data_IF_471283741823
#
_entry.id   IF_471283741823
#
_cell.length_a   1.000
_cell.length_b   1.000
_cell.length_c   1.000
_cell.angle_alpha   90.00
_cell.angle_beta   90.00
_cell.angle_gamma   90.00
#
_symmetry.space_group_name_H-M   'P 1'
#
loop_
_entity.id
_entity.type
_entity.pdbx_description
1 polymer ?
2 non-polymer ?
3 non-polymer ?
4 water ?
#
# COMPACT_ATOMS: atom_id res chain seq x y z
N UNK A 1 21.13 14.64 -23.90
CA UNK A 1 20.24 15.72 -23.50
C UNK A 1 19.34 16.17 -24.64
N UNK A 2 19.84 16.05 -25.88
CA UNK A 2 19.25 16.76 -27.01
C UNK A 2 17.78 16.43 -27.21
N UNK A 3 17.37 15.18 -26.97
CA UNK A 3 16.01 14.76 -27.23
C UNK A 3 15.31 14.23 -25.99
N UNK A 4 15.74 14.66 -24.80
CA UNK A 4 15.21 14.12 -23.56
C UNK A 4 14.21 15.11 -22.94
N UNK A 5 13.22 14.55 -22.25
CA UNK A 5 12.20 15.32 -21.55
C UNK A 5 12.40 15.13 -20.06
N UNK A 6 12.38 16.24 -19.31
CA UNK A 6 12.57 16.20 -17.87
C UNK A 6 12.16 17.53 -17.24
N UNK A 7 11.11 17.51 -16.42
CA UNK A 7 10.61 18.73 -15.80
C UNK A 7 11.34 18.99 -14.49
N UNK A 8 11.52 20.28 -14.19
CA UNK A 8 12.09 20.67 -12.91
C UNK A 8 11.14 20.26 -11.79
N UNK A 9 11.65 19.70 -10.69
CA UNK A 9 10.77 19.14 -9.66
C UNK A 9 9.91 20.21 -8.99
N UNK A 10 8.65 19.86 -8.76
CA UNK A 10 7.69 20.73 -8.09
C UNK A 10 7.25 20.05 -6.80
N UNK A 11 6.78 20.87 -5.86
CA UNK A 11 6.33 20.38 -4.56
C UNK A 11 4.81 20.28 -4.55
N UNK A 12 4.29 19.06 -4.40
CA UNK A 12 2.85 18.86 -4.29
C UNK A 12 2.36 18.97 -2.85
N UNK A 13 3.20 18.61 -1.88
CA UNK A 13 2.88 18.77 -0.47
C UNK A 13 4.13 19.25 0.25
N UNK A 14 3.92 20.06 1.29
CA UNK A 14 5.01 20.69 2.01
C UNK A 14 4.49 21.15 3.36
N UNK A 15 5.37 21.36 4.34
CA UNK A 15 4.90 21.81 5.67
C UNK A 15 4.13 23.11 5.57
N UNK A 16 2.95 23.12 6.20
CA UNK A 16 2.02 24.22 6.13
C UNK A 16 0.86 23.98 5.19
N UNK A 17 1.09 23.24 4.10
CA UNK A 17 0.02 22.93 3.17
C UNK A 17 -1.04 22.09 3.88
N UNK A 18 -2.29 22.54 3.78
CA UNK A 18 -3.42 21.91 4.47
C UNK A 18 -3.21 21.89 5.98
N UNK A 19 -2.50 22.88 6.50
CA UNK A 19 -2.25 23.08 7.93
C UNK A 19 -1.42 21.95 8.53
N UNK A 20 -0.69 21.19 7.71
CA UNK A 20 0.05 20.02 8.18
C UNK A 20 1.53 20.36 8.31
N UNK A 21 2.12 19.99 9.45
CA UNK A 21 3.54 20.20 9.69
C UNK A 21 4.42 19.19 8.95
N UNK A 22 3.87 18.04 8.56
CA UNK A 22 4.67 16.99 7.94
C UNK A 22 3.91 16.28 6.85
N UNK A 23 4.68 15.66 5.96
CA UNK A 23 4.16 14.86 4.87
C UNK A 23 5.16 13.76 4.56
N UNK A 24 4.65 12.58 4.21
CA UNK A 24 5.51 11.45 3.84
C UNK A 24 4.69 10.44 3.04
N UNK A 25 5.40 9.48 2.46
CA UNK A 25 4.83 8.27 1.88
C UNK A 25 4.07 8.60 0.60
N UNK A 26 4.76 8.82 -0.52
CA UNK A 26 4.07 9.19 -1.76
C UNK A 26 3.50 7.98 -2.50
N UNK A 27 2.30 8.17 -3.07
CA UNK A 27 1.66 7.16 -3.89
C UNK A 27 1.08 7.84 -5.13
N UNK A 28 1.24 7.19 -6.28
CA UNK A 28 0.99 7.80 -7.57
C UNK A 28 0.33 6.78 -8.50
N UNK A 29 -0.81 7.16 -9.08
CA UNK A 29 -1.53 6.26 -9.98
C UNK A 29 -2.23 7.09 -11.06
N UNK A 30 -2.33 6.52 -12.26
CA UNK A 30 -3.00 7.14 -13.38
C UNK A 30 -4.31 6.41 -13.68
N UNK A 31 -5.38 7.16 -13.91
CA UNK A 31 -6.67 6.57 -14.22
C UNK A 31 -6.82 6.37 -15.72
N UNK A 32 -7.88 5.65 -16.10
CA UNK A 32 -8.14 5.44 -17.53
C UNK A 32 -8.52 6.75 -18.22
N UNK A 33 -9.09 7.70 -17.49
CA UNK A 33 -9.38 9.02 -18.02
C UNK A 33 -8.14 9.91 -18.10
N UNK A 34 -6.96 9.36 -17.84
CA UNK A 34 -5.73 10.11 -17.93
C UNK A 34 -5.37 10.94 -16.72
N UNK A 35 -6.19 10.93 -15.67
CA UNK A 35 -5.91 11.72 -14.49
C UNK A 35 -4.82 11.08 -13.64
N UNK A 36 -3.90 11.89 -13.15
CA UNK A 36 -2.86 11.43 -12.23
C UNK A 36 -3.33 11.72 -10.82
N UNK A 37 -3.22 10.71 -9.95
CA UNK A 37 -3.61 10.82 -8.55
C UNK A 37 -2.38 10.71 -7.67
N UNK A 38 -2.24 11.65 -6.73
CA UNK A 38 -1.11 11.66 -5.80
C UNK A 38 -1.67 11.69 -4.38
N UNK A 39 -1.61 10.55 -3.69
CA UNK A 39 -2.00 10.46 -2.30
C UNK A 39 -0.77 10.50 -1.41
N UNK A 40 -0.98 10.88 -0.15
CA UNK A 40 0.14 11.18 0.75
C UNK A 40 -0.34 11.04 2.19
N UNK A 41 0.61 10.81 3.10
CA UNK A 41 0.34 10.91 4.52
C UNK A 41 0.26 12.38 4.92
N UNK A 42 -0.89 12.81 5.43
CA UNK A 42 -1.02 14.15 6.01
C UNK A 42 -0.63 14.01 7.48
N UNK A 43 0.68 14.02 7.71
CA UNK A 43 1.23 13.85 9.07
C UNK A 43 1.23 15.21 9.76
N UNK A 44 0.11 15.51 10.41
CA UNK A 44 -0.14 16.88 10.88
C UNK A 44 0.82 17.31 11.97
N UNK A 45 1.35 16.36 12.77
CA UNK A 45 2.19 16.69 13.91
C UNK A 45 3.69 16.55 13.63
N UNK A 46 4.06 16.30 12.38
CA UNK A 46 5.46 16.12 12.02
C UNK A 46 5.68 14.86 11.23
N UNK A 47 6.94 14.64 10.87
CA UNK A 47 7.32 13.56 9.96
C UNK A 47 7.35 12.18 10.61
N UNK A 48 7.21 12.09 11.93
CA UNK A 48 7.39 10.81 12.61
C UNK A 48 6.25 9.84 12.28
N UNK A 49 6.57 8.55 12.27
CA UNK A 49 5.56 7.52 12.09
C UNK A 49 4.59 7.52 13.28
N UNK A 50 3.51 6.77 13.13
CA UNK A 50 2.66 6.48 14.27
C UNK A 50 3.48 5.71 15.31
N UNK A 51 3.16 5.87 16.61
CA UNK A 51 2.02 6.58 17.20
C UNK A 51 2.26 8.06 17.53
N UNK A 52 1.31 8.65 18.26
CA UNK A 52 1.40 10.05 18.71
C UNK A 52 1.46 11.02 17.53
N UNK A 53 0.66 10.74 16.49
CA UNK A 53 0.62 11.61 15.32
C UNK A 53 -0.75 11.54 14.69
N UNK A 54 -1.37 12.70 14.47
CA UNK A 54 -2.63 12.81 13.74
C UNK A 54 -2.30 12.78 12.25
N UNK A 55 -2.41 11.60 11.65
CA UNK A 55 -2.10 11.40 10.24
C UNK A 55 -3.40 11.10 9.50
N UNK A 56 -3.61 11.79 8.39
CA UNK A 56 -4.79 11.61 7.56
C UNK A 56 -4.35 11.32 6.13
N UNK A 57 -5.32 10.96 5.29
CA UNK A 57 -5.08 10.72 3.87
C UNK A 57 -5.39 12.00 3.11
N UNK A 58 -4.43 12.45 2.31
CA UNK A 58 -4.65 13.57 1.41
C UNK A 58 -4.41 13.14 -0.01
N UNK A 59 -4.96 13.86 -0.98
CA UNK A 59 -4.83 13.49 -2.39
C UNK A 59 -4.93 14.73 -3.26
N UNK A 60 -4.22 14.71 -4.39
CA UNK A 60 -4.31 15.75 -5.40
C UNK A 60 -4.53 15.09 -6.75
N UNK A 61 -5.26 15.79 -7.63
CA UNK A 61 -5.60 15.30 -8.95
C UNK A 61 -5.00 16.20 -10.01
N UNK A 62 -4.65 15.59 -11.15
CA UNK A 62 -4.17 16.33 -12.32
C UNK A 62 -4.79 15.67 -13.54
N UNK A 63 -5.88 16.24 -14.03
CA UNK A 63 -6.52 15.70 -15.23
C UNK A 63 -5.65 15.97 -16.46
N UNK A 64 -5.88 15.17 -17.50
CA UNK A 64 -5.08 15.29 -18.72
C UNK A 64 -5.27 16.67 -19.32
N UNK A 65 -4.16 17.30 -19.71
CA UNK A 65 -4.17 18.67 -20.21
C UNK A 65 -4.76 19.63 -19.18
N UNK A 66 -4.32 19.47 -17.92
CA UNK A 66 -4.77 20.31 -16.84
C UNK A 66 -3.66 20.56 -15.83
N UNK A 67 -3.97 21.35 -14.82
CA UNK A 67 -3.06 21.68 -13.75
C UNK A 67 -3.27 20.76 -12.56
N UNK A 68 -2.30 20.73 -11.66
CA UNK A 68 -2.50 20.09 -10.37
C UNK A 68 -3.56 20.84 -9.59
N UNK A 69 -4.59 20.12 -9.14
CA UNK A 69 -5.67 20.72 -8.39
C UNK A 69 -5.33 20.75 -6.90
N UNK A 70 -6.15 21.47 -6.14
CA UNK A 70 -5.88 21.65 -4.72
C UNK A 70 -5.97 20.31 -3.98
N UNK A 71 -5.13 20.18 -2.95
CA UNK A 71 -5.16 18.98 -2.15
C UNK A 71 -6.34 18.94 -1.19
N UNK A 72 -6.84 17.72 -0.96
CA UNK A 72 -7.98 17.52 -0.08
C UNK A 72 -7.70 16.34 0.84
N UNK A 73 -8.15 16.46 2.09
CA UNK A 73 -8.10 15.35 3.04
C UNK A 73 -9.33 14.48 2.82
N UNK A 74 -9.11 13.22 2.43
CA UNK A 74 -10.20 12.33 2.04
C UNK A 74 -10.49 11.26 3.08
N UNK A 75 -9.64 11.10 4.10
CA UNK A 75 -9.90 10.19 5.21
C UNK A 75 -9.24 10.78 6.44
N UNK A 76 -10.02 10.94 7.51
CA UNK A 76 -9.54 11.62 8.70
C UNK A 76 -10.18 10.98 9.93
N UNK A 77 -9.34 10.50 10.85
CA UNK A 77 -9.77 9.83 12.05
C UNK A 77 -9.62 10.74 13.27
N UNK A 78 -10.37 10.47 14.34
CA UNK A 78 -10.33 11.38 15.50
C UNK A 78 -8.96 11.37 16.18
N UNK A 79 -8.61 12.54 16.73
CA UNK A 79 -7.40 12.64 17.53
C UNK A 79 -6.17 12.25 16.76
N UNK A 80 -5.23 11.61 17.46
CA UNK A 80 -4.02 11.09 16.84
C UNK A 80 -4.16 9.64 16.41
N UNK A 81 -5.36 9.22 16.00
CA UNK A 81 -5.56 7.92 15.37
C UNK A 81 -5.08 8.02 13.93
N UNK A 82 -4.11 7.19 13.55
CA UNK A 82 -3.36 7.42 12.33
C UNK A 82 -3.92 6.61 11.16
N UNK A 83 -3.93 7.24 9.99
CA UNK A 83 -4.10 6.57 8.70
C UNK A 83 -2.78 6.76 7.96
N UNK A 84 -2.04 5.67 7.78
CA UNK A 84 -0.63 5.75 7.40
C UNK A 84 -0.35 4.76 6.28
N UNK A 85 0.47 5.20 5.31
CA UNK A 85 0.90 4.38 4.18
C UNK A 85 -0.27 4.03 3.26
N UNK A 86 -0.41 4.77 2.16
CA UNK A 86 -1.51 4.56 1.23
C UNK A 86 -1.03 3.83 -0.04
N UNK A 87 -1.97 3.18 -0.70
CA UNK A 87 -1.72 2.51 -1.97
C UNK A 87 -2.94 2.71 -2.89
N UNK A 88 -2.68 3.06 -4.14
CA UNK A 88 -3.73 3.41 -5.09
C UNK A 88 -3.84 2.33 -6.18
N UNK A 89 -5.05 2.17 -6.71
CA UNK A 89 -5.26 1.21 -7.79
C UNK A 89 -6.42 1.66 -8.66
N UNK A 90 -6.14 1.88 -9.94
CA UNK A 90 -7.18 2.06 -10.95
C UNK A 90 -7.59 0.68 -11.47
N UNK A 91 -8.89 0.42 -11.47
CA UNK A 91 -9.39 -0.89 -11.88
C UNK A 91 -10.75 -0.73 -12.54
N UNK A 92 -11.05 -1.63 -13.48
CA UNK A 92 -12.27 -1.55 -14.27
C UNK A 92 -13.03 -2.87 -14.18
N UNK A 93 -14.32 -2.80 -14.51
CA UNK A 93 -15.19 -3.97 -14.53
C UNK A 93 -16.17 -3.81 -15.69
N UNK A 94 -16.40 -4.91 -16.41
CA UNK A 94 -17.36 -4.92 -17.51
C UNK A 94 -18.76 -4.96 -16.92
N UNK A 95 -19.44 -3.81 -16.94
CA UNK A 95 -20.77 -3.68 -16.36
C UNK A 95 -21.81 -4.26 -17.31
N UNK A 96 -22.83 -3.46 -17.62
CA UNK A 96 -23.87 -3.87 -18.56
C UNK A 96 -23.27 -4.01 -19.95
N UNK A 97 -22.96 -2.88 -20.58
CA UNK A 97 -22.18 -2.87 -21.81
C UNK A 97 -21.13 -1.79 -21.72
N UNK A 98 -20.94 -1.31 -20.48
CA UNK A 98 -20.05 -0.20 -20.17
C UNK A 98 -18.92 -0.73 -19.30
N UNK A 99 -17.68 -0.45 -19.71
CA UNK A 99 -16.50 -0.74 -18.90
C UNK A 99 -16.32 0.40 -17.91
N UNK A 100 -16.82 0.23 -16.69
CA UNK A 100 -16.76 1.26 -15.67
C UNK A 100 -15.48 1.15 -14.86
N UNK A 101 -14.98 2.31 -14.41
CA UNK A 101 -13.72 2.40 -13.69
C UNK A 101 -13.96 2.81 -12.24
N UNK A 102 -13.27 2.14 -11.33
CA UNK A 102 -13.28 2.47 -9.91
C UNK A 102 -11.85 2.54 -9.40
N UNK A 103 -11.56 3.56 -8.60
CA UNK A 103 -10.24 3.76 -8.00
C UNK A 103 -10.29 3.27 -6.56
N UNK A 104 -9.35 2.39 -6.20
CA UNK A 104 -9.27 1.85 -4.86
C UNK A 104 -8.06 2.43 -4.13
N UNK A 105 -8.24 2.70 -2.84
CA UNK A 105 -7.15 3.12 -1.96
C UNK A 105 -7.22 2.33 -0.68
N UNK A 106 -6.11 1.68 -0.31
CA UNK A 106 -6.01 1.02 0.99
C UNK A 106 -4.95 1.73 1.81
N UNK A 107 -5.14 1.74 3.12
CA UNK A 107 -4.27 2.45 4.04
C UNK A 107 -4.27 1.70 5.36
N UNK A 108 -3.13 1.73 6.05
CA UNK A 108 -3.03 1.14 7.37
C UNK A 108 -3.60 2.09 8.41
N UNK A 109 -4.33 1.52 9.37
CA UNK A 109 -5.03 2.30 10.38
C UNK A 109 -4.72 1.77 11.77
N UNK A 110 -4.36 2.69 12.68
CA UNK A 110 -4.10 2.41 14.07
C UNK A 110 -4.99 3.27 14.95
N UNK A 111 -5.49 2.73 16.07
CA UNK A 111 -6.13 3.59 17.07
C UNK A 111 -5.10 4.50 17.73
N UNK A 112 -5.61 5.45 18.50
CA UNK A 112 -4.73 6.42 19.15
C UNK A 112 -3.77 5.70 20.09
N UNK A 113 -2.49 6.08 20.00
CA UNK A 113 -1.47 5.52 20.87
C UNK A 113 -0.73 4.32 20.31
N UNK A 114 -1.02 3.90 19.09
CA UNK A 114 -0.45 2.68 18.56
C UNK A 114 0.16 2.91 17.17
N UNK A 115 1.18 2.10 16.87
CA UNK A 115 1.82 2.08 15.59
C UNK A 115 2.53 0.77 15.40
N UNK A 116 3.39 0.72 14.38
CA UNK A 116 4.18 -0.49 14.13
C UNK A 116 4.97 -0.97 15.34
N UNK A 117 5.71 -0.12 16.07
CA UNK A 117 6.58 -0.66 17.13
C UNK A 117 5.84 -1.27 18.31
N UNK A 118 4.62 -0.80 18.63
CA UNK A 118 3.92 -1.27 19.82
C UNK A 118 2.58 -1.90 19.51
N UNK A 119 2.34 -2.32 18.28
CA UNK A 119 1.05 -2.89 17.92
C UNK A 119 0.84 -4.22 18.64
N UNK A 120 -0.42 -4.50 18.95
CA UNK A 120 -0.82 -5.78 19.53
C UNK A 120 -1.28 -6.71 18.41
N UNK A 121 -1.60 -7.95 18.79
CA UNK A 121 -2.05 -8.94 17.82
C UNK A 121 -3.55 -8.95 17.64
N UNK A 122 -4.01 -9.84 16.76
CA UNK A 122 -5.42 -10.06 16.56
C UNK A 122 -6.00 -9.21 15.44
N UNK A 123 -7.18 -9.65 14.97
CA UNK A 123 -7.88 -8.93 13.92
C UNK A 123 -8.65 -7.73 14.44
N UNK A 124 -8.87 -7.64 15.76
CA UNK A 124 -9.78 -6.66 16.30
C UNK A 124 -11.23 -7.10 16.29
N UNK A 125 -11.51 -8.34 15.92
CA UNK A 125 -12.87 -8.86 15.83
C UNK A 125 -12.97 -10.19 16.56
N UNK A 126 -14.17 -10.49 17.03
CA UNK A 126 -14.51 -11.80 17.55
C UNK A 126 -15.57 -12.43 16.64
N UNK A 127 -15.39 -13.72 16.34
CA UNK A 127 -16.32 -14.45 15.49
C UNK A 127 -17.33 -15.19 16.35
N UNK A 128 -18.61 -14.94 16.11
CA UNK A 128 -19.71 -15.65 16.74
C UNK A 128 -20.63 -16.14 15.64
N UNK A 129 -20.82 -17.46 15.56
CA UNK A 129 -21.37 -18.12 14.37
C UNK A 129 -20.41 -17.81 13.23
N UNK A 130 -20.85 -17.19 12.14
CA UNK A 130 -19.93 -16.82 11.08
C UNK A 130 -19.78 -15.32 10.94
N UNK A 131 -20.23 -14.58 11.96
CA UNK A 131 -20.22 -13.12 11.93
C UNK A 131 -19.08 -12.59 12.81
N UNK A 132 -18.29 -11.68 12.24
CA UNK A 132 -17.23 -11.01 12.98
C UNK A 132 -17.78 -9.76 13.64
N UNK A 133 -17.48 -9.58 14.93
CA UNK A 133 -17.97 -8.44 15.68
C UNK A 133 -16.81 -7.64 16.24
N UNK A 134 -16.87 -6.32 16.05
CA UNK A 134 -15.81 -5.42 16.52
C UNK A 134 -15.65 -5.54 18.04
N UNK A 135 -14.41 -5.78 18.47
CA UNK A 135 -14.12 -5.95 19.89
C UNK A 135 -13.89 -4.60 20.54
N UNK A 136 -14.34 -4.46 21.79
CA UNK A 136 -14.03 -3.30 22.63
C UNK A 136 -13.55 -3.78 23.98
N UNK A 137 -12.63 -3.02 24.58
CA UNK A 137 -12.07 -3.33 25.88
C UNK A 137 -12.36 -2.19 26.86
N UNK A 138 -12.59 -2.56 28.12
CA UNK A 138 -12.60 -1.56 29.17
C UNK A 138 -11.20 -1.48 29.80
N UNK A 139 -11.02 -0.55 30.73
CA UNK A 139 -9.73 -0.38 31.39
C UNK A 139 -9.28 -1.64 32.13
N UNK A 140 -10.22 -2.48 32.55
CA UNK A 140 -9.93 -3.73 33.24
C UNK A 140 -9.66 -4.87 32.27
N UNK A 141 -9.55 -4.56 30.98
CA UNK A 141 -9.26 -5.50 29.90
C UNK A 141 -10.34 -6.55 29.70
N UNK A 142 -11.58 -6.27 30.12
CA UNK A 142 -12.69 -7.13 29.76
C UNK A 142 -13.09 -6.90 28.31
N UNK A 143 -13.74 -7.89 27.72
CA UNK A 143 -14.02 -7.90 26.29
C UNK A 143 -15.49 -7.64 26.00
N UNK A 144 -15.74 -6.81 25.00
CA UNK A 144 -17.09 -6.49 24.55
C UNK A 144 -17.13 -6.59 23.03
N UNK A 145 -18.34 -6.78 22.48
CA UNK A 145 -18.53 -6.87 21.04
C UNK A 145 -19.62 -5.92 20.60
N UNK A 146 -19.43 -5.34 19.41
CA UNK A 146 -20.40 -4.44 18.80
C UNK A 146 -21.20 -5.26 17.79
N UNK A 147 -22.53 -5.28 17.95
CA UNK A 147 -23.36 -6.14 17.13
C UNK A 147 -24.44 -5.35 16.40
N UNK A 148 -25.66 -5.90 16.38
CA UNK A 148 -26.72 -5.30 15.59
C UNK A 148 -27.02 -3.89 16.07
N UNK A 149 -27.17 -2.97 15.12
CA UNK A 149 -27.49 -1.57 15.41
C UNK A 149 -26.47 -0.93 16.34
N UNK A 150 -25.22 -1.40 16.29
CA UNK A 150 -24.17 -0.85 17.12
C UNK A 150 -24.29 -1.12 18.60
N UNK A 151 -25.15 -2.05 19.00
CA UNK A 151 -25.34 -2.33 20.43
C UNK A 151 -24.12 -3.07 20.98
N UNK A 152 -23.64 -2.65 22.13
CA UNK A 152 -22.45 -3.21 22.75
C UNK A 152 -22.87 -4.29 23.73
N UNK A 153 -22.42 -5.52 23.48
CA UNK A 153 -22.66 -6.66 24.37
C UNK A 153 -21.42 -6.94 25.19
N UNK A 154 -21.62 -7.44 26.41
CA UNK A 154 -20.50 -7.76 27.28
C UNK A 154 -20.01 -9.18 27.00
N UNK A 155 -19.10 -9.68 27.83
CA UNK A 155 -18.55 -11.02 27.61
C UNK A 155 -19.56 -12.12 27.88
N UNK A 156 -20.59 -11.85 28.68
CA UNK A 156 -21.63 -12.82 28.97
C UNK A 156 -22.74 -12.84 27.95
N UNK A 157 -22.64 -12.06 26.88
CA UNK A 157 -23.65 -12.06 25.84
C UNK A 157 -24.86 -11.20 26.10
N UNK A 158 -24.86 -10.40 27.17
CA UNK A 158 -25.96 -9.53 27.49
C UNK A 158 -25.65 -8.09 27.06
N UNK A 159 -26.71 -7.35 26.75
CA UNK A 159 -26.54 -5.99 26.27
C UNK A 159 -26.07 -5.06 27.38
N UNK A 160 -25.25 -4.09 27.00
CA UNK A 160 -24.90 -2.97 27.85
C UNK A 160 -25.77 -1.77 27.47
N UNK A 161 -25.57 -0.65 28.15
CA UNK A 161 -26.21 0.61 27.77
C UNK A 161 -25.34 1.44 26.84
N UNK A 162 -24.48 0.79 26.06
CA UNK A 162 -23.57 1.45 25.14
C UNK A 162 -23.97 1.16 23.70
N UNK A 163 -23.77 2.15 22.83
CA UNK A 163 -23.93 2.00 21.39
C UNK A 163 -22.73 2.65 20.72
N UNK A 164 -22.18 1.96 19.71
CA UNK A 164 -21.06 2.50 18.94
C UNK A 164 -21.54 2.78 17.52
N UNK A 165 -21.45 4.04 17.11
CA UNK A 165 -21.73 4.40 15.73
C UNK A 165 -20.59 3.93 14.82
N UNK A 166 -20.79 4.09 13.51
CA UNK A 166 -19.81 3.57 12.56
C UNK A 166 -18.48 4.31 12.65
N UNK A 167 -18.49 5.59 13.01
CA UNK A 167 -17.26 6.34 13.19
C UNK A 167 -16.63 6.12 14.57
N UNK A 168 -17.05 5.05 15.26
CA UNK A 168 -16.51 4.61 16.55
C UNK A 168 -16.91 5.51 17.71
N UNK A 169 -17.93 6.34 17.53
CA UNK A 169 -18.45 7.15 18.64
C UNK A 169 -19.27 6.28 19.58
N UNK A 170 -19.12 6.51 20.88
CA UNK A 170 -19.80 5.72 21.90
C UNK A 170 -20.92 6.56 22.51
N UNK A 171 -22.15 6.03 22.46
CA UNK A 171 -23.33 6.68 23.00
C UNK A 171 -23.80 5.90 24.22
N UNK A 172 -23.99 6.60 25.33
CA UNK A 172 -24.57 6.01 26.53
C UNK A 172 -25.63 6.96 27.06
N UNK A 173 -26.85 6.44 27.26
CA UNK A 173 -27.97 7.22 27.76
C UNK A 173 -28.19 8.47 26.90
N UNK A 174 -28.07 8.30 25.59
CA UNK A 174 -28.28 9.38 24.66
C UNK A 174 -27.20 10.45 24.66
N UNK A 175 -26.08 10.23 25.35
CA UNK A 175 -24.99 11.18 25.39
C UNK A 175 -23.73 10.57 24.77
N UNK A 176 -22.96 11.41 24.10
CA UNK A 176 -21.65 10.98 23.60
C UNK A 176 -20.67 10.91 24.75
N UNK A 177 -20.10 9.73 24.98
CA UNK A 177 -19.20 9.50 26.11
C UNK A 177 -17.78 9.19 25.68
N UNK A 178 -17.50 9.20 24.37
CA UNK A 178 -16.15 8.97 23.90
C UNK A 178 -16.16 8.45 22.48
N UNK A 179 -14.95 8.08 22.03
CA UNK A 179 -14.76 7.47 20.71
C UNK A 179 -13.79 6.31 20.86
N UNK A 180 -14.19 5.15 20.33
CA UNK A 180 -13.44 3.92 20.55
C UNK A 180 -12.01 3.98 20.04
N UNK A 181 -11.68 4.94 19.17
CA UNK A 181 -10.34 5.05 18.63
C UNK A 181 -9.42 5.93 19.47
N UNK A 182 -9.90 6.47 20.60
CA UNK A 182 -9.17 7.45 21.37
C UNK A 182 -8.64 6.85 22.67
N UNK A 183 -7.48 7.34 23.09
CA UNK A 183 -6.81 6.79 24.27
C UNK A 183 -7.58 7.03 25.55
N UNK A 184 -8.56 7.93 25.55
CA UNK A 184 -9.28 8.30 26.76
C UNK A 184 -10.70 7.74 26.81
N UNK A 185 -11.03 6.84 25.90
CA UNK A 185 -12.41 6.37 25.81
C UNK A 185 -12.70 5.32 26.89
N UNK A 186 -13.92 5.30 27.43
CA UNK A 186 -14.27 4.23 28.39
C UNK A 186 -14.15 2.84 27.80
N UNK A 187 -14.49 2.69 26.52
CA UNK A 187 -14.33 1.44 25.79
C UNK A 187 -13.48 1.71 24.55
N UNK A 188 -12.39 0.96 24.40
CA UNK A 188 -11.43 1.20 23.35
C UNK A 188 -11.39 0.04 22.36
N UNK A 189 -11.10 0.36 21.11
CA UNK A 189 -10.79 -0.66 20.13
C UNK A 189 -9.47 -1.34 20.48
N UNK A 190 -9.30 -2.58 20.00
CA UNK A 190 -8.04 -3.28 20.18
C UNK A 190 -6.92 -2.50 19.50
N UNK A 191 -5.85 -2.24 20.25
CA UNK A 191 -4.74 -1.48 19.73
C UNK A 191 -3.90 -2.26 18.74
N UNK A 192 -4.42 -2.50 17.55
CA UNK A 192 -3.74 -3.32 16.56
C UNK A 192 -3.90 -2.72 15.17
N UNK A 193 -3.12 -3.24 14.22
CA UNK A 193 -3.08 -2.71 12.87
C UNK A 193 -4.28 -3.18 12.06
N UNK A 194 -4.93 -2.25 11.38
CA UNK A 194 -5.98 -2.52 10.42
C UNK A 194 -5.55 -2.05 9.04
N UNK A 195 -6.17 -2.65 8.02
CA UNK A 195 -6.12 -2.11 6.65
C UNK A 195 -7.51 -1.65 6.31
N UNK A 196 -7.65 -0.35 6.03
CA UNK A 196 -8.92 0.24 5.64
C UNK A 196 -8.91 0.52 4.14
N UNK A 197 -10.08 0.47 3.54
CA UNK A 197 -10.21 0.66 2.10
C UNK A 197 -11.29 1.70 1.80
N UNK A 198 -10.97 2.61 0.86
CA UNK A 198 -11.94 3.54 0.30
C UNK A 198 -11.85 3.44 -1.21
N UNK A 199 -12.93 3.86 -1.88
CA UNK A 199 -12.97 3.82 -3.33
C UNK A 199 -13.63 5.07 -3.87
N UNK A 200 -13.35 5.35 -5.14
CA UNK A 200 -13.89 6.52 -5.83
C UNK A 200 -14.42 6.08 -7.20
N UNK A 201 -15.67 6.46 -7.49
CA UNK A 201 -16.30 6.18 -8.77
C UNK A 201 -16.24 7.36 -9.74
N UNK A 202 -15.80 8.53 -9.28
CA UNK A 202 -15.81 9.72 -10.11
C UNK A 202 -14.39 10.23 -10.37
N UNK A 203 -13.48 9.34 -10.76
CA UNK A 203 -12.13 9.71 -11.17
C UNK A 203 -11.36 10.39 -10.05
N UNK A 204 -11.66 10.06 -8.80
CA UNK A 204 -10.94 10.59 -7.66
C UNK A 204 -11.51 11.84 -7.04
N UNK A 205 -12.68 12.29 -7.49
CA UNK A 205 -13.26 13.52 -6.92
C UNK A 205 -13.72 13.30 -5.50
N UNK A 206 -14.55 12.27 -5.28
CA UNK A 206 -15.09 11.97 -3.95
C UNK A 206 -14.82 10.51 -3.63
N UNK A 207 -14.75 10.21 -2.33
CA UNK A 207 -14.38 8.89 -1.84
C UNK A 207 -15.39 8.38 -0.83
N UNK A 208 -15.57 7.06 -0.81
CA UNK A 208 -16.48 6.42 0.12
C UNK A 208 -15.95 6.50 1.55
N UNK A 209 -16.75 6.00 2.49
CA UNK A 209 -16.31 5.86 3.86
C UNK A 209 -15.41 4.63 3.99
N UNK A 210 -14.50 4.61 4.96
CA UNK A 210 -13.57 3.49 5.05
C UNK A 210 -14.27 2.18 5.38
N UNK A 211 -13.83 1.11 4.73
CA UNK A 211 -14.27 -0.24 5.05
C UNK A 211 -13.09 -1.01 5.63
N UNK A 212 -13.28 -1.58 6.82
CA UNK A 212 -12.24 -2.35 7.46
C UNK A 212 -12.09 -3.70 6.75
N UNK A 213 -10.88 -3.98 6.29
CA UNK A 213 -10.59 -5.24 5.61
C UNK A 213 -10.06 -6.32 6.55
N UNK A 214 -9.86 -5.98 7.83
CA UNK A 214 -9.38 -6.98 8.80
C UNK A 214 -10.27 -8.20 8.95
N UNK A 215 -11.59 -8.08 9.14
CA UNK A 215 -12.37 -9.26 9.55
C UNK A 215 -12.39 -10.34 8.47
N UNK A 216 -11.98 -11.55 8.87
CA UNK A 216 -11.90 -12.66 7.95
C UNK A 216 -10.68 -12.67 7.06
N UNK A 217 -9.80 -11.69 7.19
CA UNK A 217 -8.62 -11.57 6.34
C UNK A 217 -7.33 -11.61 7.14
N UNK A 218 -7.15 -10.69 8.08
CA UNK A 218 -5.97 -10.69 8.93
C UNK A 218 -6.03 -11.88 9.90
N UNK A 219 -4.93 -12.61 10.00
CA UNK A 219 -4.87 -13.74 10.92
C UNK A 219 -4.78 -13.27 12.36
N UNK A 220 -5.35 -14.06 13.27
CA UNK A 220 -5.31 -13.69 14.68
C UNK A 220 -3.89 -13.66 15.22
N UNK A 221 -2.97 -14.42 14.62
CA UNK A 221 -1.60 -14.43 15.09
C UNK A 221 -0.77 -13.27 14.55
N UNK A 222 -1.32 -12.48 13.64
CA UNK A 222 -0.61 -11.34 13.10
C UNK A 222 -0.67 -10.17 14.07
N UNK A 223 0.42 -9.42 14.15
CA UNK A 223 0.45 -8.21 14.95
C UNK A 223 0.36 -7.00 14.03
N UNK A 224 1.47 -6.62 13.39
CA UNK A 224 1.36 -5.65 12.32
C UNK A 224 0.73 -6.30 11.10
N UNK A 225 -0.02 -5.50 10.35
CA UNK A 225 -0.74 -5.94 9.18
C UNK A 225 -1.13 -4.69 8.43
N UNK A 226 -0.41 -4.36 7.35
CA UNK A 226 -0.56 -3.03 6.80
C UNK A 226 -0.27 -2.93 5.33
N UNK A 227 -0.72 -1.81 4.78
CA UNK A 227 -0.52 -1.50 3.37
C UNK A 227 0.96 -1.34 3.05
N UNK A 228 1.39 -1.95 1.94
CA UNK A 228 2.70 -1.64 1.37
C UNK A 228 2.52 -0.43 0.48
N UNK A 229 3.05 0.74 0.84
CA UNK A 229 2.66 1.97 0.13
C UNK A 229 3.18 2.01 -1.29
N UNK A 230 2.39 2.64 -2.15
CA UNK A 230 2.66 2.69 -3.57
C UNK A 230 1.39 2.48 -4.37
N UNK A 231 1.30 1.36 -5.07
CA UNK A 231 0.10 1.04 -5.83
C UNK A 231 -0.12 -0.46 -5.85
N UNK A 232 -1.37 -0.84 -6.10
CA UNK A 232 -1.71 -2.19 -6.50
C UNK A 232 -1.96 -2.26 -8.00
N UNK A 233 -2.27 -3.47 -8.48
CA UNK A 233 -2.52 -3.68 -9.90
C UNK A 233 -3.73 -4.59 -10.07
N UNK A 234 -4.35 -4.50 -11.24
CA UNK A 234 -5.40 -5.41 -11.67
C UNK A 234 -4.80 -6.30 -12.75
N UNK A 235 -4.88 -7.61 -12.56
CA UNK A 235 -4.27 -8.56 -13.49
C UNK A 235 -4.98 -8.47 -14.83
N UNK A 236 -4.20 -8.38 -15.91
CA UNK A 236 -4.74 -8.20 -17.25
C UNK A 236 -4.76 -9.47 -18.08
N UNK A 237 -3.89 -10.43 -17.80
CA UNK A 237 -3.76 -11.62 -18.63
C UNK A 237 -3.82 -12.88 -17.79
N UNK A 238 -4.22 -13.97 -18.43
CA UNK A 238 -4.11 -15.28 -17.83
C UNK A 238 -5.34 -15.73 -17.08
N UNK A 239 -5.13 -16.72 -16.23
CA UNK A 239 -6.23 -17.37 -15.51
C UNK A 239 -6.96 -16.40 -14.59
N UNK A 240 -6.29 -15.35 -14.12
CA UNK A 240 -6.82 -14.47 -13.09
C UNK A 240 -6.97 -13.04 -13.60
N UNK A 241 -7.37 -12.87 -14.86
CA UNK A 241 -7.65 -11.54 -15.37
C UNK A 241 -8.77 -10.89 -14.56
N UNK A 242 -8.60 -9.61 -14.24
CA UNK A 242 -9.55 -8.86 -13.45
C UNK A 242 -9.30 -8.89 -11.95
N UNK A 243 -8.44 -9.78 -11.48
CA UNK A 243 -8.17 -9.86 -10.05
C UNK A 243 -7.43 -8.62 -9.57
N UNK A 244 -7.92 -8.04 -8.48
CA UNK A 244 -7.25 -6.91 -7.85
C UNK A 244 -6.14 -7.44 -6.95
N UNK A 245 -4.95 -6.85 -7.05
CA UNK A 245 -3.78 -7.29 -6.29
C UNK A 245 -3.23 -6.09 -5.53
N UNK A 246 -3.25 -6.17 -4.20
CA UNK A 246 -2.76 -5.10 -3.33
C UNK A 246 -1.60 -5.60 -2.48
N UNK A 247 -0.38 -5.10 -2.68
CA UNK A 247 0.74 -5.51 -1.84
C UNK A 247 0.58 -5.06 -0.39
N UNK A 248 0.90 -5.95 0.54
CA UNK A 248 0.86 -5.70 1.97
C UNK A 248 2.07 -6.36 2.62
N UNK A 249 2.17 -6.20 3.94
CA UNK A 249 3.10 -6.99 4.73
C UNK A 249 2.62 -7.02 6.17
N UNK A 250 3.14 -7.98 6.93
CA UNK A 250 2.65 -8.24 8.28
C UNK A 250 3.77 -8.79 9.14
N UNK A 251 3.51 -8.86 10.45
CA UNK A 251 4.42 -9.49 11.41
C UNK A 251 3.69 -10.60 12.15
N UNK A 252 4.43 -11.63 12.52
CA UNK A 252 3.89 -12.73 13.31
C UNK A 252 4.15 -12.45 14.79
N UNK A 253 4.04 -13.48 15.64
CA UNK A 253 4.21 -13.29 17.07
C UNK A 253 5.65 -13.00 17.46
N UNK A 254 6.62 -13.32 16.59
CA UNK A 254 8.02 -12.99 16.83
C UNK A 254 8.39 -11.64 16.22
N UNK A 255 7.42 -10.87 15.75
CA UNK A 255 7.64 -9.58 15.11
C UNK A 255 8.45 -9.70 13.83
N UNK A 256 8.48 -10.89 13.23
CA UNK A 256 9.17 -11.11 11.96
C UNK A 256 8.28 -10.62 10.81
N UNK A 257 8.86 -9.81 9.93
CA UNK A 257 8.10 -9.19 8.84
C UNK A 257 8.09 -10.08 7.60
N UNK A 258 6.92 -10.20 6.99
CA UNK A 258 6.74 -11.00 5.78
C UNK A 258 5.87 -10.24 4.78
N UNK A 259 6.30 -10.23 3.52
CA UNK A 259 5.53 -9.59 2.45
C UNK A 259 4.46 -10.53 1.93
N UNK A 260 3.39 -9.94 1.39
CA UNK A 260 2.33 -10.72 0.75
C UNK A 260 1.47 -9.76 -0.05
N UNK A 261 0.42 -10.30 -0.68
CA UNK A 261 -0.60 -9.50 -1.32
C UNK A 261 -1.96 -9.99 -0.86
N UNK A 262 -2.92 -9.08 -0.82
CA UNK A 262 -4.33 -9.44 -0.70
C UNK A 262 -4.97 -9.26 -2.07
N UNK A 263 -5.91 -10.12 -2.41
CA UNK A 263 -6.48 -10.11 -3.75
C UNK A 263 -7.99 -10.27 -3.69
N UNK A 264 -8.65 -9.79 -4.75
CA UNK A 264 -10.10 -9.85 -4.87
C UNK A 264 -10.47 -10.25 -6.28
N UNK A 265 -11.42 -11.19 -6.40
CA UNK A 265 -11.92 -11.62 -7.68
C UNK A 265 -13.34 -11.14 -7.97
N UNK A 266 -13.96 -10.42 -7.03
CA UNK A 266 -15.28 -9.86 -7.22
C UNK A 266 -15.23 -8.34 -7.20
N UNK A 267 -14.18 -7.78 -7.79
CA UNK A 267 -14.01 -6.33 -7.95
C UNK A 267 -14.04 -5.60 -6.60
N UNK A 268 -13.36 -6.16 -5.62
CA UNK A 268 -13.19 -5.52 -4.34
C UNK A 268 -14.28 -5.77 -3.31
N UNK A 269 -15.25 -6.64 -3.62
CA UNK A 269 -16.31 -6.92 -2.64
C UNK A 269 -15.78 -7.73 -1.47
N UNK A 270 -15.01 -8.77 -1.76
CA UNK A 270 -14.37 -9.59 -0.73
C UNK A 270 -12.88 -9.74 -1.05
N UNK A 271 -12.09 -10.06 -0.03
CA UNK A 271 -10.65 -10.16 -0.17
C UNK A 271 -10.16 -11.45 0.47
N UNK A 272 -9.06 -11.97 -0.08
CA UNK A 272 -8.38 -13.13 0.48
C UNK A 272 -6.90 -12.82 0.62
N UNK A 273 -6.26 -13.50 1.56
CA UNK A 273 -4.84 -13.30 1.87
C UNK A 273 -4.02 -14.41 1.22
N UNK A 274 -3.06 -14.02 0.39
CA UNK A 274 -2.15 -14.98 -0.20
C UNK A 274 -0.98 -15.30 0.71
N UNK A 275 -0.25 -16.35 0.34
CA UNK A 275 0.93 -16.73 1.10
C UNK A 275 2.01 -15.65 0.99
N UNK A 276 2.91 -15.66 1.94
CA UNK A 276 4.11 -14.86 1.83
C UNK A 276 5.16 -15.61 1.02
N UNK A 277 6.02 -14.90 0.29
CA UNK A 277 7.23 -15.55 -0.25
C UNK A 277 8.09 -16.16 0.84
N UNK A 278 7.88 -15.76 2.10
CA UNK A 278 8.51 -16.44 3.23
C UNK A 278 8.00 -17.87 3.34
N UNK A 279 6.74 -18.12 2.96
CA UNK A 279 6.15 -19.44 3.09
C UNK A 279 6.66 -20.36 2.01
N UNK A 280 7.36 -21.42 2.42
CA UNK A 280 7.92 -22.42 1.52
C UNK A 280 7.61 -23.81 2.08
N UNK A 281 8.21 -24.83 1.47
CA UNK A 281 8.12 -26.16 2.06
C UNK A 281 8.85 -26.22 3.39
N UNK A 282 9.88 -25.39 3.58
CA UNK A 282 10.69 -25.41 4.79
C UNK A 282 10.23 -24.43 5.85
N UNK A 283 9.70 -23.27 5.45
CA UNK A 283 9.50 -22.14 6.36
C UNK A 283 8.03 -21.74 6.34
N UNK A 284 7.52 -21.35 7.51
CA UNK A 284 6.18 -20.81 7.68
C UNK A 284 6.28 -19.37 8.18
N UNK A 285 5.61 -18.46 7.47
CA UNK A 285 5.64 -17.06 7.90
C UNK A 285 4.90 -16.83 9.20
N UNK A 286 4.17 -17.83 9.71
CA UNK A 286 3.52 -17.69 11.01
C UNK A 286 4.50 -17.87 12.15
N UNK A 287 5.46 -18.79 12.00
CA UNK A 287 6.34 -19.17 13.10
C UNK A 287 7.80 -18.82 12.87
N UNK A 288 8.15 -18.29 11.70
CA UNK A 288 9.55 -17.94 11.44
C UNK A 288 10.02 -16.91 12.46
N UNK A 289 11.29 -17.02 12.86
CA UNK A 289 11.86 -16.08 13.81
C UNK A 289 13.30 -15.72 13.49
N UNK A 290 13.83 -16.13 12.34
CA UNK A 290 15.16 -15.77 11.91
C UNK A 290 15.22 -15.80 10.39
N UNK A 291 16.25 -15.15 9.85
CA UNK A 291 16.44 -15.07 8.41
C UNK A 291 16.10 -13.69 7.87
N UNK A 292 16.16 -13.59 6.55
CA UNK A 292 15.92 -12.32 5.87
C UNK A 292 14.44 -11.97 5.94
N UNK A 293 14.14 -10.79 6.51
CA UNK A 293 12.76 -10.32 6.57
C UNK A 293 12.39 -9.63 5.27
N UNK A 294 11.14 -9.82 4.85
CA UNK A 294 10.60 -9.20 3.65
C UNK A 294 9.45 -8.29 4.08
N UNK A 295 9.52 -7.01 3.70
CA UNK A 295 8.62 -6.01 4.25
C UNK A 295 7.88 -5.36 3.09
N UNK A 296 7.98 -4.04 2.94
CA UNK A 296 7.27 -3.32 1.89
C UNK A 296 7.60 -3.88 0.51
N UNK A 297 6.60 -3.86 -0.37
CA UNK A 297 6.75 -4.53 -1.66
C UNK A 297 5.82 -3.89 -2.69
N UNK A 298 6.13 -4.18 -3.96
CA UNK A 298 5.33 -3.76 -5.11
C UNK A 298 5.32 -4.89 -6.13
N UNK A 299 4.27 -4.94 -6.94
CA UNK A 299 4.02 -6.09 -7.80
C UNK A 299 3.86 -5.63 -9.25
N UNK A 300 4.39 -6.42 -10.17
CA UNK A 300 4.24 -6.21 -11.61
C UNK A 300 3.82 -7.52 -12.26
N UNK A 301 3.19 -7.41 -13.43
CA UNK A 301 2.61 -8.55 -14.12
C UNK A 301 3.43 -8.89 -15.37
N UNK A 302 3.64 -10.18 -15.60
CA UNK A 302 4.33 -10.68 -16.77
C UNK A 302 3.35 -10.79 -17.95
N UNK A 303 3.87 -10.95 -19.17
CA UNK A 303 2.97 -11.00 -20.34
C UNK A 303 1.86 -12.04 -20.25
N UNK A 304 2.10 -13.16 -19.56
CA UNK A 304 1.08 -14.21 -19.44
C UNK A 304 0.30 -14.13 -18.12
N UNK A 305 0.53 -13.08 -17.32
CA UNK A 305 -0.13 -12.94 -16.04
C UNK A 305 0.70 -13.35 -14.84
N UNK A 306 1.89 -13.88 -15.06
CA UNK A 306 2.76 -14.27 -13.95
C UNK A 306 3.16 -13.04 -13.14
N UNK A 307 3.12 -13.17 -11.82
CA UNK A 307 3.32 -12.05 -10.93
C UNK A 307 4.75 -12.01 -10.40
N UNK A 308 5.30 -10.81 -10.26
CA UNK A 308 6.63 -10.59 -9.70
C UNK A 308 6.51 -9.58 -8.57
N UNK A 309 6.91 -9.99 -7.38
CA UNK A 309 6.83 -9.14 -6.18
C UNK A 309 8.23 -8.69 -5.80
N UNK A 310 8.47 -7.38 -5.90
CA UNK A 310 9.74 -6.77 -5.51
C UNK A 310 9.63 -6.31 -4.06
N UNK A 311 10.59 -6.69 -3.23
CA UNK A 311 10.45 -6.56 -1.78
C UNK A 311 11.66 -5.85 -1.17
N UNK A 312 11.38 -4.81 -0.39
CA UNK A 312 12.33 -4.31 0.58
C UNK A 312 12.64 -5.40 1.60
N UNK A 313 13.89 -5.47 2.05
CA UNK A 313 14.30 -6.59 2.89
C UNK A 313 15.56 -6.23 3.66
N UNK A 314 15.88 -7.06 4.65
CA UNK A 314 17.06 -6.85 5.49
C UNK A 314 18.36 -7.25 4.81
N UNK A 315 18.31 -7.72 3.56
CA UNK A 315 19.51 -8.00 2.80
C UNK A 315 19.98 -6.78 2.03
N UNK A 316 21.04 -6.99 1.25
CA UNK A 316 21.65 -5.88 0.53
C UNK A 316 20.92 -5.56 -0.78
N UNK A 317 20.27 -6.55 -1.39
CA UNK A 317 19.70 -6.38 -2.72
C UNK A 317 18.23 -6.77 -2.72
N UNK A 318 17.51 -6.22 -3.70
CA UNK A 318 16.07 -6.44 -3.79
C UNK A 318 15.75 -7.90 -4.04
N UNK A 319 14.77 -8.41 -3.31
CA UNK A 319 14.27 -9.77 -3.47
C UNK A 319 13.05 -9.77 -4.38
N UNK A 320 12.98 -10.76 -5.27
CA UNK A 320 11.91 -10.86 -6.26
C UNK A 320 11.27 -12.23 -6.15
N UNK A 321 9.97 -12.26 -5.90
CA UNK A 321 9.21 -13.51 -5.81
C UNK A 321 8.34 -13.67 -7.04
N UNK A 322 8.02 -14.92 -7.37
CA UNK A 322 7.26 -15.27 -8.56
C UNK A 322 6.03 -16.06 -8.16
N UNK A 323 4.87 -15.69 -8.71
CA UNK A 323 3.61 -16.37 -8.44
C UNK A 323 3.01 -16.89 -9.74
N UNK A 324 2.53 -18.15 -9.70
CA UNK A 324 1.88 -18.76 -10.84
C UNK A 324 0.35 -18.82 -10.69
N UNK A 325 -0.18 -18.47 -9.52
CA UNK A 325 -1.61 -18.55 -9.26
C UNK A 325 -2.19 -17.19 -8.88
N UNK A 326 -1.65 -16.11 -9.46
CA UNK A 326 -2.17 -14.78 -9.20
C UNK A 326 -1.96 -14.28 -7.79
N UNK A 327 -0.82 -14.60 -7.18
CA UNK A 327 -0.49 -14.11 -5.86
C UNK A 327 -0.96 -14.98 -4.71
N UNK A 328 -1.65 -16.10 -5.00
CA UNK A 328 -2.05 -16.99 -3.93
C UNK A 328 -0.85 -17.64 -3.26
N UNK A 329 0.13 -18.06 -4.05
CA UNK A 329 1.35 -18.67 -3.55
C UNK A 329 2.53 -18.16 -4.37
N UNK A 330 3.72 -18.30 -3.80
CA UNK A 330 4.95 -17.86 -4.45
C UNK A 330 5.92 -19.02 -4.56
N UNK A 331 6.59 -19.10 -5.71
CA UNK A 331 7.66 -20.08 -5.92
C UNK A 331 8.65 -20.00 -4.76
N UNK A 332 9.11 -21.16 -4.31
CA UNK A 332 9.91 -21.22 -3.10
C UNK A 332 11.32 -20.66 -3.27
N UNK A 333 11.70 -20.31 -4.49
CA UNK A 333 13.01 -19.71 -4.74
C UNK A 333 12.80 -18.21 -4.89
N UNK A 334 13.34 -17.44 -3.95
CA UNK A 334 13.17 -15.99 -3.92
C UNK A 334 14.54 -15.34 -3.97
N UNK A 335 15.07 -15.08 -5.17
CA UNK A 335 16.45 -14.60 -5.29
C UNK A 335 16.59 -13.09 -5.15
N UNK A 336 17.84 -12.67 -4.94
CA UNK A 336 18.22 -11.27 -5.05
C UNK A 336 18.40 -10.88 -6.52
N UNK A 337 18.40 -9.58 -6.76
CA UNK A 337 18.81 -9.02 -8.04
C UNK A 337 19.95 -8.05 -7.73
N UNK A 338 21.19 -8.50 -7.96
CA UNK A 338 22.37 -7.71 -7.65
C UNK A 338 22.44 -6.40 -8.43
N UNK A 339 21.51 -6.13 -9.33
CA UNK A 339 21.42 -4.83 -9.98
C UNK A 339 20.55 -3.85 -9.24
N UNK A 340 19.87 -4.29 -8.18
CA UNK A 340 18.91 -3.47 -7.43
C UNK A 340 19.36 -3.40 -5.98
N UNK A 341 20.42 -2.64 -5.72
CA UNK A 341 20.88 -2.41 -4.36
C UNK A 341 19.75 -1.84 -3.50
N UNK A 342 19.54 -2.44 -2.33
CA UNK A 342 18.36 -2.16 -1.51
C UNK A 342 18.79 -1.80 -0.09
N UNK A 343 18.79 -0.50 0.27
CA UNK A 343 19.30 -0.10 1.58
C UNK A 343 18.23 -0.05 2.66
N UNK A 344 17.22 -0.92 2.56
CA UNK A 344 16.10 -0.99 3.50
C UNK A 344 15.22 0.24 3.37
N UNK A 345 14.59 0.40 2.22
CA UNK A 345 13.70 1.52 1.94
C UNK A 345 12.64 1.04 0.96
N UNK A 346 11.49 1.71 0.99
CA UNK A 346 10.43 1.39 0.04
C UNK A 346 10.92 1.59 -1.39
N UNK A 347 10.36 0.82 -2.32
CA UNK A 347 10.71 0.91 -3.73
C UNK A 347 9.44 0.99 -4.56
N UNK A 348 9.62 1.35 -5.83
CA UNK A 348 8.52 1.42 -6.78
C UNK A 348 8.88 0.64 -8.02
N UNK A 349 7.95 -0.17 -8.51
CA UNK A 349 8.11 -0.89 -9.77
C UNK A 349 6.74 -0.97 -10.44
N UNK A 350 6.72 -0.70 -11.75
CA UNK A 350 5.47 -0.64 -12.51
C UNK A 350 5.66 -1.30 -13.87
N UNK A 351 4.54 -1.71 -14.46
CA UNK A 351 4.53 -2.16 -15.84
C UNK A 351 4.53 -0.95 -16.77
N UNK A 352 5.20 -1.09 -17.91
CA UNK A 352 5.18 -0.08 -18.96
C UNK A 352 4.38 -0.62 -20.13
N UNK A 353 3.49 0.21 -20.67
CA UNK A 353 2.51 -0.25 -21.64
C UNK A 353 3.08 -0.48 -23.03
N UNK A 354 4.21 0.15 -23.36
CA UNK A 354 4.75 0.04 -24.70
C UNK A 354 6.02 -0.77 -24.80
N UNK A 355 6.32 -1.27 -25.99
CA UNK A 355 7.55 -2.04 -26.20
C UNK A 355 8.77 -1.13 -26.16
N UNK A 356 9.85 -1.62 -25.57
CA UNK A 356 11.13 -0.92 -25.51
C UNK A 356 12.17 -1.85 -26.08
N UNK A 357 12.73 -1.49 -27.24
CA UNK A 357 13.61 -2.36 -28.01
C UNK A 357 12.92 -3.69 -28.33
N UNK A 358 11.65 -3.60 -28.71
CA UNK A 358 10.88 -4.77 -29.08
C UNK A 358 10.54 -5.71 -27.94
N UNK A 359 10.76 -5.30 -26.69
CA UNK A 359 10.53 -6.14 -25.53
C UNK A 359 9.50 -5.49 -24.61
N UNK A 360 8.77 -6.31 -23.88
CA UNK A 360 7.96 -5.82 -22.77
C UNK A 360 8.89 -5.37 -21.64
N UNK A 361 8.51 -4.30 -20.95
CA UNK A 361 9.42 -3.65 -20.03
C UNK A 361 8.72 -3.26 -18.74
N UNK A 362 9.51 -3.12 -17.68
CA UNK A 362 9.07 -2.60 -16.40
C UNK A 362 10.00 -1.46 -16.00
N UNK A 363 9.51 -0.60 -15.12
CA UNK A 363 10.26 0.55 -14.62
C UNK A 363 10.40 0.43 -13.11
N UNK A 364 11.59 0.73 -12.60
CA UNK A 364 11.95 0.54 -11.20
C UNK A 364 12.59 1.81 -10.67
N UNK A 365 12.29 2.16 -9.42
CA UNK A 365 12.90 3.35 -8.82
C UNK A 365 13.08 3.11 -7.33
N UNK A 366 14.26 3.50 -6.82
CA UNK A 366 14.62 3.30 -5.42
C UNK A 366 15.92 4.05 -5.13
N UNK A 367 16.37 4.13 -3.86
CA UNK A 367 17.71 4.69 -3.60
C UNK A 367 18.81 3.67 -3.88
N UNK A 368 19.50 3.81 -5.01
CA UNK A 368 20.54 2.86 -5.42
C UNK A 368 21.84 3.21 -4.72
N UNK A 369 21.92 2.82 -3.44
CA UNK A 369 23.09 3.08 -2.61
C UNK A 369 22.94 2.25 -1.33
N UNK A 370 23.91 2.41 -0.43
CA UNK A 370 23.85 1.78 0.88
C UNK A 370 23.08 2.63 1.90
N UNK A 371 22.56 3.78 1.47
CA UNK A 371 21.70 4.62 2.28
C UNK A 371 20.63 5.20 1.37
N UNK A 372 19.77 6.05 1.93
CA UNK A 372 18.68 6.65 1.18
C UNK A 372 19.15 7.88 0.40
N UNK A 373 20.07 7.62 -0.54
CA UNK A 373 20.59 8.63 -1.46
C UNK A 373 20.60 8.04 -2.86
N UNK A 374 20.96 8.87 -3.84
CA UNK A 374 21.15 8.44 -5.23
C UNK A 374 19.89 7.76 -5.78
N UNK A 375 18.81 8.54 -5.82
CA UNK A 375 17.58 8.05 -6.40
C UNK A 375 17.75 7.75 -7.87
N UNK A 376 17.50 6.51 -8.27
CA UNK A 376 17.76 6.07 -9.64
C UNK A 376 16.54 5.36 -10.19
N UNK A 377 16.20 5.68 -11.44
CA UNK A 377 15.11 5.04 -12.16
C UNK A 377 15.73 4.11 -13.20
N UNK A 378 15.32 2.84 -13.16
CA UNK A 378 15.86 1.82 -14.04
C UNK A 378 14.78 1.31 -14.99
N UNK A 379 15.21 0.80 -16.14
CA UNK A 379 14.34 0.19 -17.12
C UNK A 379 14.73 -1.28 -17.25
N UNK A 380 13.76 -2.18 -17.09
CA UNK A 380 14.02 -3.59 -17.21
C UNK A 380 13.33 -4.22 -18.39
N UNK A 381 14.10 -4.86 -19.26
CA UNK A 381 13.54 -5.59 -20.39
C UNK A 381 13.23 -7.03 -19.97
N UNK A 382 12.09 -7.52 -20.41
CA UNK A 382 11.62 -8.85 -20.05
C UNK A 382 12.05 -9.85 -21.10
N UNK A 383 12.73 -10.91 -20.66
CA UNK A 383 13.24 -11.94 -21.54
C UNK A 383 12.81 -13.31 -21.04
N UNK A 384 12.21 -14.11 -21.93
CA UNK A 384 11.94 -15.50 -21.63
C UNK A 384 13.23 -16.31 -21.72
N UNK A 385 13.39 -17.26 -20.79
CA UNK A 385 14.58 -18.12 -20.79
C UNK A 385 14.14 -19.50 -20.29
N UNK A 386 13.50 -20.26 -21.18
CA UNK A 386 13.05 -21.58 -20.84
C UNK A 386 11.72 -21.56 -20.09
N UNK A 387 11.42 -22.70 -19.46
CA UNK A 387 10.23 -22.86 -18.64
C UNK A 387 10.63 -23.46 -17.30
N UNK A 388 9.65 -23.53 -16.39
CA UNK A 388 9.86 -24.14 -15.10
C UNK A 388 9.62 -25.65 -15.18
N UNK A 389 10.07 -26.37 -14.15
CA UNK A 389 9.70 -27.78 -14.05
C UNK A 389 8.20 -27.95 -14.23
N UNK A 390 7.41 -27.00 -13.75
CA UNK A 390 6.01 -26.88 -14.15
C UNK A 390 5.94 -26.36 -15.59
N UNK A 391 4.72 -26.09 -16.06
CA UNK A 391 4.54 -25.70 -17.45
C UNK A 391 4.81 -24.25 -17.76
N UNK A 392 4.82 -23.39 -16.73
CA UNK A 392 4.86 -21.94 -16.93
C UNK A 392 6.25 -21.48 -17.36
N UNK A 393 6.32 -20.40 -18.15
CA UNK A 393 7.61 -19.91 -18.64
C UNK A 393 8.39 -19.15 -17.57
N UNK A 394 9.66 -18.90 -17.88
CA UNK A 394 10.59 -18.28 -16.96
C UNK A 394 11.02 -16.93 -17.52
N UNK A 395 10.77 -15.86 -16.76
CA UNK A 395 11.10 -14.51 -17.16
C UNK A 395 12.31 -13.99 -16.40
N UNK A 396 13.14 -13.21 -17.09
CA UNK A 396 14.30 -12.57 -16.48
C UNK A 396 14.34 -11.10 -16.89
N UNK A 397 15.13 -10.33 -16.16
CA UNK A 397 15.17 -8.88 -16.32
C UNK A 397 16.52 -8.43 -16.87
N UNK A 398 16.48 -7.64 -17.93
CA UNK A 398 17.66 -6.97 -18.48
C UNK A 398 17.56 -5.50 -18.09
N UNK A 399 18.42 -5.06 -17.18
CA UNK A 399 18.41 -3.68 -16.70
C UNK A 399 19.29 -2.84 -17.63
N UNK A 400 18.69 -2.36 -18.71
CA UNK A 400 19.45 -1.64 -19.73
C UNK A 400 19.75 -0.22 -19.28
N UNK A 401 18.74 0.49 -18.78
CA UNK A 401 18.88 1.88 -18.38
C UNK A 401 18.90 1.97 -16.85
N UNK A 402 19.71 2.89 -16.35
CA UNK A 402 19.82 3.13 -14.90
C UNK A 402 20.25 4.59 -14.72
N UNK A 403 19.25 5.46 -14.60
CA UNK A 403 19.47 6.90 -14.60
C UNK A 403 19.28 7.47 -13.21
N UNK A 404 20.28 8.20 -12.73
CA UNK A 404 20.13 8.94 -11.48
C UNK A 404 19.21 10.15 -11.71
N UNK A 405 18.13 10.24 -10.95
CA UNK A 405 17.21 11.37 -11.01
C UNK A 405 17.28 12.23 -9.77
N UNK A 406 18.08 11.85 -8.76
CA UNK A 406 18.23 12.61 -7.53
C UNK A 406 19.52 12.18 -6.85
N UNK A 407 20.63 12.90 -7.08
CA UNK A 407 21.91 12.47 -6.50
C UNK A 407 21.95 12.55 -4.97
N UNK A 408 21.20 13.47 -4.36
CA UNK A 408 21.22 13.61 -2.92
C UNK A 408 20.24 12.71 -2.22
N UNK A 409 19.58 13.23 -1.17
CA UNK A 409 18.63 12.44 -0.40
C UNK A 409 17.49 11.94 -1.27
N UNK A 410 17.13 10.68 -1.09
CA UNK A 410 16.04 10.08 -1.85
C UNK A 410 15.53 8.89 -1.06
N UNK A 411 14.23 8.88 -0.76
CA UNK A 411 13.66 7.82 0.06
C UNK A 411 12.49 7.16 -0.66
N UNK A 412 11.29 7.28 -0.10
CA UNK A 412 10.12 6.64 -0.70
C UNK A 412 9.77 7.31 -2.02
N UNK A 413 9.38 6.48 -3.00
CA UNK A 413 9.04 6.98 -4.33
C UNK A 413 7.94 6.11 -4.91
N UNK A 414 7.30 6.62 -5.96
CA UNK A 414 6.26 5.88 -6.66
C UNK A 414 6.19 6.37 -8.10
N UNK A 415 6.27 5.43 -9.04
CA UNK A 415 6.20 5.70 -10.46
C UNK A 415 4.78 5.55 -10.99
N UNK A 416 4.52 6.21 -12.11
CA UNK A 416 3.28 5.99 -12.84
C UNK A 416 3.51 6.39 -14.29
N UNK A 417 2.76 5.76 -15.19
CA UNK A 417 2.87 6.04 -16.61
C UNK A 417 1.83 7.08 -17.01
N UNK A 418 2.30 8.16 -17.63
CA UNK A 418 1.42 9.22 -18.08
C UNK A 418 0.70 8.80 -19.35
N UNK A 419 -0.47 9.39 -19.64
CA UNK A 419 -1.24 8.96 -20.81
C UNK A 419 -0.50 9.08 -22.13
N UNK A 420 0.50 9.93 -22.20
CA UNK A 420 1.27 10.13 -23.42
C UNK A 420 2.46 9.20 -23.54
N UNK A 421 2.61 8.24 -22.63
CA UNK A 421 3.75 7.36 -22.63
C UNK A 421 4.94 7.85 -21.84
N UNK A 422 4.87 9.04 -21.26
CA UNK A 422 5.91 9.52 -20.37
C UNK A 422 5.72 8.94 -18.96
N UNK A 423 6.66 9.25 -18.08
CA UNK A 423 6.66 8.70 -16.73
C UNK A 423 6.61 9.84 -15.71
N UNK A 424 5.88 9.60 -14.62
CA UNK A 424 5.84 10.51 -13.49
C UNK A 424 6.48 9.86 -12.27
N UNK A 425 7.04 10.69 -11.39
CA UNK A 425 7.71 10.21 -10.19
C UNK A 425 7.34 11.10 -9.02
N UNK A 426 6.72 10.51 -8.01
CA UNK A 426 6.34 11.17 -6.77
C UNK A 426 7.26 10.62 -5.69
N UNK A 427 8.16 11.45 -5.17
CA UNK A 427 9.26 10.93 -4.37
C UNK A 427 9.58 11.84 -3.19
N UNK A 428 10.16 11.23 -2.16
CA UNK A 428 10.75 11.94 -1.04
C UNK A 428 12.22 12.19 -1.31
N UNK A 429 12.74 13.30 -0.77
CA UNK A 429 14.16 13.54 -0.87
C UNK A 429 14.56 15.00 -1.00
N UNK A 430 13.67 15.85 -1.51
CA UNK A 430 14.01 17.26 -1.69
C UNK A 430 14.19 17.99 -0.36
N UNK A 431 13.89 17.35 0.77
CA UNK A 431 14.19 17.92 2.07
C UNK A 431 13.08 18.83 2.58
N UNK A 432 13.15 19.09 3.89
CA UNK A 432 12.20 19.98 4.57
C UNK A 432 10.76 19.51 4.36
N UNK A 433 10.54 18.20 4.44
CA UNK A 433 9.19 17.64 4.35
C UNK A 433 8.48 17.90 3.05
N UNK A 434 9.20 18.14 1.97
CA UNK A 434 8.60 18.48 0.68
C UNK A 434 8.47 17.22 -0.17
N UNK A 435 7.27 16.98 -0.67
CA UNK A 435 6.98 15.82 -1.52
C UNK A 435 7.01 16.29 -2.98
N UNK A 436 7.98 15.79 -3.73
CA UNK A 436 8.26 16.30 -5.07
C UNK A 436 7.68 15.40 -6.15
N UNK A 437 7.39 16.02 -7.29
CA UNK A 437 6.86 15.32 -8.46
C UNK A 437 7.59 15.82 -9.70
N UNK A 438 8.01 14.89 -10.56
CA UNK A 438 8.70 15.23 -11.78
C UNK A 438 8.23 14.31 -12.90
N UNK A 439 8.40 14.77 -14.14
CA UNK A 439 8.05 14.01 -15.32
C UNK A 439 9.26 13.88 -16.23
N UNK A 440 9.36 12.76 -16.92
CA UNK A 440 10.46 12.52 -17.84
C UNK A 440 10.03 11.48 -18.87
N UNK A 441 10.87 11.29 -19.88
CA UNK A 441 10.62 10.34 -20.95
C UNK A 441 11.67 9.23 -20.93
N UNK A 442 11.53 8.28 -21.84
CA UNK A 442 12.46 7.16 -21.91
C UNK A 442 13.85 7.61 -22.32
N UNK A 443 13.95 8.65 -23.15
CA UNK A 443 15.26 9.16 -23.56
C UNK A 443 16.04 9.71 -22.38
N UNK A 444 15.34 10.33 -21.41
CA UNK A 444 16.02 10.80 -20.20
C UNK A 444 16.66 9.64 -19.46
N UNK A 445 16.02 8.47 -19.46
CA UNK A 445 16.57 7.30 -18.81
C UNK A 445 17.70 6.65 -19.60
N UNK A 446 17.74 6.87 -20.91
CA UNK A 446 18.83 6.33 -21.74
C UNK A 446 20.10 7.14 -21.60
N UNK A 447 19.99 8.42 -21.23
CA UNK A 447 21.18 9.28 -21.16
C UNK A 447 22.11 8.84 -20.03
N UNK A 448 23.40 8.86 -20.32
CA UNK A 448 24.44 8.49 -19.36
C UNK A 448 25.40 9.67 -19.22
N UNK A 449 25.29 10.40 -18.12
CA UNK A 449 26.14 11.57 -17.88
C UNK A 449 27.61 11.18 -17.73
X LIG B 1 23.50 9.23 -14.44
X LIG C 1 14.28 17.25 6.07
X LIG D 1 10.77 4.17 6.88
X LIG D 1 9.41 3.96 7.66
X LIG D 1 8.23 4.80 7.14
X LIG D 1 6.89 4.10 6.91
X LIG D 1 6.76 3.00 7.95
X LIG D 1 7.84 1.94 7.63
X LIG D 1 7.82 0.82 8.70
X LIG D 1 8.92 -0.24 8.45
X LIG D 1 8.92 -1.28 9.57
X LIG D 1 4.77 2.25 9.22
X LIG D 1 3.38 1.62 9.15
X LIG D 1 5.42 2.41 8.03
X LIG D 1 10.76 5.18 6.13
X LIG D 1 11.70 3.36 7.10
X LIG D 1 9.69 4.30 8.97
X LIG D 1 5.76 4.98 7.05
X LIG D 1 9.14 2.50 7.73
X LIG D 1 7.93 1.41 9.99
X LIG D 1 8.75 -0.83 7.15
X LIG D 1 10.20 -1.91 9.65
X LIG D 1 5.26 2.56 10.30
#
# INVERSE_FOLDING_TARGET
MDDVYKTQPVELFYPGYLESRGYRIPALETTKKGTVLASIDVRNNGDHDAPNNNIDVGIRRKEVNGEWEEGKVILDYPGKSAAIDTSLMSATIEENGIEKERIFLIVTHFPEGYGFPNTEGGSGYKEIDGKYYFILKDAQNNEYTVREDGIVYNSEGNETDYVMKNDKTLIQNGEEVGNALLSNSPLKAVGTAHIEMIYSDDDGNTWSEPEDLNPGLKKEWMKFFGTAPGKGIQIKNGEHKGRLVFPIYYTNQNNFQSSAVIYSDDFGETWKLGESPIDTASVSSETVSSGTQLTECQVVEMPNGQLKLFMRNTGSYTRIATSFDGGATWHDEVPEDTSLREPYCQLSVINYSGKINGKDAIIFSNPDASSRVNGSVKVGLINENGTYDNGEPRYEFDWIYNKTVKPGSFAYSCLTELPDGNLGLFYEGEGAGRMAYTEFDLNYLKFNA
CL CL
CL CL
SIA C1 C2 C3 C4 C5 C6 C7 C8 C9 C10 C11 N5 O1A O1B O2 O4 O6 O7 O8 O9 O10
#
